data_IF_279831602043
#
_entry.id   IF_279831602043
#
_cell.length_a   1.000
_cell.length_b   1.000
_cell.length_c   1.000
_cell.angle_alpha   90.00
_cell.angle_beta   90.00
_cell.angle_gamma   90.00
#
_symmetry.space_group_name_H-M   'P 1'
#
loop_
_entity.id
_entity.type
_entity.pdbx_description
1 polymer ?
#
# COMPACT_ATOMS: atom_id res chain seq x y z
N UNK A 1 -13.14 -4.24 1.54
CA UNK A 1 -13.54 -4.11 0.06
C UNK A 1 -15.17 -4.29 0.03
N UNK A 2 -16.06 -3.26 -0.55
CA UNK A 2 -17.24 -3.29 -0.77
C UNK A 2 -18.11 -4.07 -1.63
N UNK A 3 -17.20 -4.56 -2.99
CA UNK A 3 -17.65 -4.68 -4.10
C UNK A 3 -16.93 -6.47 -4.52
N UNK A 4 -16.12 -6.67 -4.51
CA UNK A 4 -15.72 -8.16 -4.49
C UNK A 4 -14.34 -8.84 -3.57
N UNK A 5 -14.43 -10.28 -3.45
CA UNK A 5 -13.54 -10.90 -2.72
C UNK A 5 -12.56 -10.61 -3.89
N UNK A 6 -11.32 -9.87 -3.43
CA UNK A 6 -9.49 -9.60 -4.37
C UNK A 6 -9.28 -10.50 -3.74
N UNK A 7 -7.66 -10.56 -4.52
CA UNK A 7 -6.56 -11.33 -3.75
C UNK A 7 -5.77 -10.37 -3.22
N UNK A 8 -6.07 -9.17 -2.86
CA UNK A 8 -5.69 -8.24 -2.09
C UNK A 8 -5.70 -8.60 -0.66
N UNK A 9 -7.16 -8.79 0.02
CA UNK A 9 -7.46 -8.82 1.05
C UNK A 9 -6.47 -9.70 2.49
N UNK A 10 -5.90 -10.49 1.57
CA UNK A 10 -4.53 -11.23 1.94
C UNK A 10 -3.57 -10.74 2.79
N UNK A 11 -3.25 -9.38 1.62
CA UNK A 11 -2.30 -8.62 1.92
C UNK A 11 -1.73 -8.11 3.36
N UNK A 12 -2.36 -7.72 4.06
CA UNK A 12 -2.55 -7.37 5.13
C UNK A 12 -2.18 -8.17 6.40
N UNK A 13 -2.78 -9.77 6.24
CA UNK A 13 -2.47 -10.56 6.92
C UNK A 13 -1.10 -11.31 7.03
N UNK A 14 -0.32 -11.33 5.66
CA UNK A 14 0.61 -11.91 5.19
C UNK A 14 1.77 -10.77 5.72
N UNK A 15 1.80 -9.57 5.43
CA UNK A 15 2.68 -8.61 5.34
C UNK A 15 2.43 -8.74 6.31
N UNK A 16 1.56 -8.82 7.91
CA UNK A 16 2.05 -8.51 8.96
C UNK A 16 2.53 -9.54 9.78
N UNK A 17 2.10 -11.15 9.19
CA UNK A 17 2.62 -12.49 9.52
C UNK A 17 4.24 -11.62 8.94
N UNK A 18 4.73 -11.58 8.56
CA UNK A 18 6.27 -12.02 7.93
C UNK A 18 6.54 -10.44 8.63
N UNK A 19 6.36 -9.12 8.92
CA UNK A 19 6.98 -8.51 9.78
C UNK A 19 6.69 -9.40 11.00
N UNK A 20 5.87 -9.81 12.06
CA UNK A 20 6.05 -10.62 13.01
C UNK A 20 7.11 -11.72 13.14
N UNK A 21 7.35 -12.73 12.18
CA UNK A 21 8.22 -13.96 11.74
C UNK A 21 9.66 -13.67 11.82
N UNK A 22 9.68 -12.30 10.99
CA UNK A 22 11.16 -11.28 11.08
C UNK A 22 11.29 -10.76 12.04
N UNK A 23 10.75 -10.81 12.75
CA UNK A 23 11.43 -9.63 14.25
C UNK A 23 11.61 -10.56 15.15
N UNK A 24 10.71 -11.79 15.51
CA UNK A 24 10.82 -12.78 16.30
C UNK A 24 12.15 -13.69 15.30
N UNK A 25 13.02 -13.84 14.88
CA UNK A 25 13.74 -14.07 13.94
C UNK A 25 13.65 -15.85 13.96
N UNK A 26 12.22 -16.14 13.56
CA UNK A 26 11.98 -17.49 13.44
C UNK A 26 11.60 -17.34 11.61
N UNK A 27 12.95 -18.37 11.60
CA UNK A 27 13.64 -18.49 9.84
C UNK A 27 12.29 -19.39 9.59
N UNK A 28 11.45 -20.12 9.80
CA UNK A 28 10.67 -21.13 9.09
C UNK A 28 9.23 -20.29 8.79
N UNK A 29 8.69 -19.53 9.67
CA UNK A 29 7.53 -18.64 9.80
C UNK A 29 7.76 -16.96 8.81
N UNK A 30 9.07 -16.85 8.70
CA UNK A 30 9.39 -16.08 7.61
C UNK A 30 9.48 -16.67 6.43
N UNK A 31 9.87 -17.80 6.15
CA UNK A 31 9.69 -18.20 4.45
C UNK A 31 8.46 -18.74 4.51
N UNK A 32 7.60 -19.19 5.39
CA UNK A 32 6.06 -19.66 4.82
C UNK A 32 5.63 -18.37 4.89
N UNK A 33 5.38 -17.30 5.26
CA UNK A 33 5.03 -16.30 4.96
C UNK A 33 5.25 -14.94 4.13
N UNK A 34 6.84 -15.04 3.26
CA UNK A 34 6.95 -14.62 2.61
C UNK A 34 6.35 -15.48 1.09
N UNK A 35 6.65 -16.75 1.41
CA UNK A 35 5.67 -17.50 0.28
C UNK A 35 4.30 -17.31 0.04
N UNK A 36 3.47 -17.13 0.80
CA UNK A 36 2.47 -16.96 0.69
C UNK A 36 1.83 -15.45 0.28
N UNK A 37 3.16 -14.61 0.42
CA UNK A 37 2.54 -13.28 0.54
C UNK A 37 3.15 -12.81 -1.08
N UNK A 38 3.99 -13.22 -1.77
CA UNK A 38 4.77 -13.61 -3.12
C UNK A 38 2.99 -14.05 -3.66
N UNK A 39 2.91 -15.25 -3.65
CA UNK A 39 1.53 -15.77 -4.06
C UNK A 39 0.40 -15.50 -4.21
N UNK A 40 0.20 -14.04 -3.42
CA UNK A 40 -0.97 -12.98 -3.20
C UNK A 40 -1.37 -12.39 -4.94
N UNK A 41 0.07 -11.58 -5.24
CA UNK A 41 -0.04 -10.96 -6.73
C UNK A 41 1.34 -10.67 -6.80
N UNK A 42 1.65 -10.15 -8.17
CA UNK A 42 3.33 -9.74 -8.92
C UNK A 42 3.22 -8.98 -8.12
N UNK A 43 2.70 -7.64 -7.46
CA UNK A 43 3.30 -6.45 -6.88
C UNK A 43 3.37 -6.80 -5.41
N UNK A 44 3.08 -8.10 -4.65
CA UNK A 44 3.11 -8.11 -3.56
C UNK A 44 4.62 -8.24 -3.23
N UNK A 45 5.76 -8.51 -4.23
CA UNK A 45 7.06 -8.61 -3.99
C UNK A 45 7.36 -6.95 -3.87
N UNK A 46 7.26 -5.95 -3.97
CA UNK A 46 7.43 -4.55 -3.57
C UNK A 46 7.24 -4.17 -2.15
N UNK A 47 6.33 -4.98 -1.36
CA UNK A 47 6.16 -4.76 -0.07
C UNK A 47 7.41 -5.74 0.42
N UNK A 48 7.29 -7.22 0.21
CA UNK A 48 8.01 -7.83 0.67
C UNK A 48 9.74 -7.21 0.59
N UNK A 49 10.47 -6.53 -0.84
CA UNK A 49 11.74 -5.91 -0.83
C UNK A 49 11.79 -4.69 0.00
N UNK A 50 10.44 -3.78 0.45
CA UNK A 50 10.73 -2.52 0.89
C UNK A 50 10.78 -3.53 2.57
N UNK A 51 10.14 -4.31 2.93
CA UNK A 51 10.10 -5.16 4.68
C UNK A 51 11.58 -5.49 4.93
N UNK A 52 12.01 -6.26 3.67
CA UNK A 52 13.46 -6.81 4.07
C UNK A 52 14.86 -5.71 3.57
N UNK A 53 14.49 -5.11 3.14
CA UNK A 53 15.40 -3.54 3.01
C UNK A 53 15.56 -2.72 4.52
N UNK A 54 14.63 -2.36 5.08
CA UNK A 54 13.82 -2.25 6.09
C UNK A 54 14.54 -2.97 7.32
N UNK A 55 14.96 -4.17 7.00
CA UNK A 55 14.98 -5.05 8.17
C UNK A 55 16.62 -5.16 8.35
N UNK A 56 17.20 -5.43 7.07
CA UNK A 56 18.83 -4.93 6.98
C UNK A 56 19.34 -3.72 7.57
N UNK A 57 18.51 -2.42 7.49
CA UNK A 57 18.50 -1.49 8.22
C UNK A 57 18.84 -1.62 9.79
N UNK A 58 17.38 -2.51 10.31
CA UNK A 58 17.36 -2.34 11.68
C UNK A 58 17.91 -3.24 12.47
N UNK A 59 18.24 -4.56 11.51
CA UNK A 59 18.95 -6.09 12.23
C UNK A 59 20.35 -5.89 11.50
N UNK A 60 21.20 -4.89 11.81
CA UNK A 60 22.60 -4.62 11.05
C UNK A 60 23.46 -6.42 11.46
N UNK A 61 23.44 -6.60 12.45
CA UNK A 61 24.20 -7.57 12.70
C UNK A 61 23.80 -8.80 13.00
N UNK A 62 22.62 -9.13 13.11
CA UNK A 62 21.99 -10.50 13.34
C UNK A 62 21.13 -10.80 12.12
N UNK A 63 21.10 -12.00 11.38
CA UNK A 63 20.10 -12.84 10.13
C UNK A 63 20.62 -11.76 8.87
N UNK A 64 21.61 -10.98 8.34
CA UNK A 64 22.07 -10.13 7.57
C UNK A 64 21.89 -11.21 6.29
N UNK A 65 22.88 -11.93 6.42
CA UNK A 65 22.91 -12.95 5.02
C UNK A 65 21.38 -13.28 5.14
N UNK A 66 20.62 -14.40 5.81
CA UNK A 66 18.96 -14.48 6.02
C UNK A 66 18.46 -13.77 4.97
N UNK A 67 18.58 -12.22 5.31
CA UNK A 67 17.90 -11.23 4.99
C UNK A 67 17.62 -11.10 3.74
N UNK A 68 19.24 -10.89 3.39
CA UNK A 68 19.57 -10.76 1.87
C UNK A 68 19.47 -12.05 0.75
N UNK A 69 19.55 -12.98 1.53
CA UNK A 69 18.92 -14.16 0.55
C UNK A 69 17.35 -14.00 -0.09
N UNK A 70 16.77 -13.57 1.40
CA UNK A 70 15.09 -13.39 1.21
C UNK A 70 14.25 -11.85 0.05
N UNK A 71 15.83 -11.31 0.31
CA UNK A 71 15.75 -10.13 -0.83
C UNK A 71 15.46 -10.16 -2.24
N UNK A 72 16.89 -11.42 -1.98
CA UNK A 72 16.90 -11.76 -3.52
C UNK A 72 16.42 -12.94 -4.05
N UNK A 73 15.79 -13.25 -3.82
CA UNK A 73 14.25 -14.55 -4.16
C UNK A 73 13.60 -13.59 -4.53
N UNK A 74 12.86 -12.77 -3.37
CA UNK A 74 12.06 -11.43 -3.79
C UNK A 74 12.36 -10.67 -5.38
N UNK A 75 13.14 -10.04 -5.44
CA UNK A 75 13.78 -9.30 -6.45
C UNK A 75 13.89 -10.38 -7.67
N UNK A 76 14.01 -11.57 -7.94
CA UNK A 76 14.07 -12.61 -8.68
C UNK A 76 12.59 -13.16 -9.14
N UNK A 77 12.05 -13.37 -8.01
CA UNK A 77 10.54 -13.58 -8.35
C UNK A 77 9.91 -12.07 -9.03
N UNK A 78 10.63 -11.47 -8.33
CA UNK A 78 9.31 -10.22 -9.21
C UNK A 78 9.96 -9.96 -10.54
N UNK A 79 11.38 -10.05 -10.39
CA UNK A 79 11.47 -10.07 -12.24
C UNK A 79 10.89 -11.00 -12.67
N UNK A 80 10.98 -12.11 -12.54
CA UNK A 80 10.58 -13.33 -13.23
C UNK A 80 8.55 -13.16 -13.50
N UNK A 81 8.26 -12.85 -12.67
CA UNK A 81 6.76 -12.42 -12.73
C UNK A 81 6.44 -11.46 -13.85
N UNK A 82 7.15 -10.60 -13.68
CA UNK A 82 6.81 -9.07 -14.68
C UNK A 82 7.09 -9.86 -16.37
N UNK A 83 8.58 -10.41 -16.47
CA UNK A 83 8.77 -11.41 -17.55
C UNK A 83 7.89 -12.05 -18.02
N UNK A 84 7.43 -12.70 -17.34
CA UNK A 84 6.06 -13.84 -17.77
C UNK A 84 4.79 -13.37 -17.64
N UNK A 85 4.44 -11.94 -17.19
CA UNK A 85 3.09 -11.40 -17.62
C UNK A 85 3.68 -10.71 -19.26
N UNK A 86 4.34 -10.13 -19.50
CA UNK A 86 4.85 -9.68 -20.41
C UNK A 86 4.98 -10.39 -21.96
N UNK A 87 5.25 -12.01 -21.31
CA UNK A 87 5.44 -12.81 -22.52
C UNK A 87 3.68 -13.55 -22.50
N UNK A 88 3.23 -13.89 -21.53
CA UNK A 88 1.86 -14.70 -21.78
C UNK A 88 0.86 -14.21 -21.61
N UNK A 89 0.94 -12.94 -21.31
CA UNK A 89 -0.55 -12.09 -20.53
C UNK A 89 -0.28 -9.93 -21.37
N UNK A 90 -1.15 -9.41 -21.12
CA UNK A 90 -0.99 -8.20 -21.82
C UNK A 90 0.13 -7.43 -20.97
N UNK A 91 1.35 -7.72 -20.36
CA UNK A 91 2.05 -6.97 -19.69
C UNK A 91 1.97 -6.52 -18.07
N UNK A 92 3.16 -5.93 -17.54
CA UNK A 92 2.47 -5.30 -16.25
C UNK A 92 2.13 -3.78 -16.75
N UNK A 93 0.62 -3.47 -16.06
CA UNK A 93 0.19 -2.57 -16.53
C UNK A 93 0.90 -1.03 -15.72
N UNK A 94 2.04 -0.58 -17.39
CA UNK A 94 2.95 0.61 -17.04
C UNK A 94 2.02 1.53 -17.05
N UNK A 95 1.08 1.38 -17.96
CA UNK A 95 -0.41 2.80 -18.37
C UNK A 95 -0.53 3.62 -17.07
N UNK A 96 -1.29 2.55 -16.14
CA UNK A 96 -1.28 3.51 -14.98
C UNK A 96 -0.06 4.85 -14.14
N UNK A 97 1.04 4.36 -14.52
CA UNK A 97 1.87 5.73 -14.51
C UNK A 97 2.02 6.36 -15.81
N UNK A 98 1.50 6.67 -16.66
CA UNK A 98 1.81 7.53 -17.72
C UNK A 98 1.73 8.87 -17.23
N UNK A 99 1.21 9.63 -16.47
CA UNK A 99 1.28 11.02 -15.82
C UNK A 99 2.50 11.33 -15.05
N UNK A 100 3.41 9.93 -15.04
CA UNK A 100 4.90 10.27 -14.56
C UNK A 100 5.92 10.42 -15.56
N UNK A 101 5.41 10.61 -16.82
CA UNK A 101 6.67 10.05 -17.94
C UNK A 101 6.59 11.42 -19.07
N UNK A 102 7.20 12.23 -19.12
CA UNK A 102 7.14 13.06 -20.50
C UNK A 102 7.33 12.73 -21.53
N UNK A 103 6.37 12.87 -22.16
CA UNK A 103 6.21 12.11 -24.18
C UNK A 103 5.93 10.71 -24.13
N UNK A 104 5.56 10.51 -25.50
CA UNK A 104 5.29 9.30 -25.71
C UNK A 104 5.86 7.47 -25.28
N UNK A 105 6.48 7.39 -24.33
CA UNK A 105 6.85 6.13 -23.88
C UNK A 105 6.61 5.73 -22.39
N UNK A 106 5.25 5.56 -22.50
CA UNK A 106 4.90 4.17 -21.30
C UNK A 106 5.80 3.52 -20.78
N UNK A 107 7.37 3.86 -20.91
CA UNK A 107 8.11 2.87 -20.39
C UNK A 107 8.77 3.17 -18.73
N UNK A 108 8.95 2.43 -18.10
CA UNK A 108 9.37 2.37 -16.67
C UNK A 108 10.66 3.06 -16.72
N UNK A 109 11.30 3.13 -17.91
CA UNK A 109 12.57 3.75 -17.85
C UNK A 109 12.41 5.28 -18.05
N UNK A 110 11.52 5.93 -18.59
CA UNK A 110 10.81 6.86 -18.87
C UNK A 110 10.70 7.70 -17.63
N UNK A 111 9.88 6.82 -16.90
CA UNK A 111 9.19 7.42 -15.60
C UNK A 111 10.69 7.75 -14.72
N UNK A 112 11.70 6.95 -14.66
CA UNK A 112 12.49 7.22 -13.60
C UNK A 112 13.12 8.45 -14.32
N UNK A 113 13.66 8.58 -15.57
CA UNK A 113 14.35 9.82 -15.76
C UNK A 113 13.30 11.39 -15.76
N UNK A 114 11.81 11.28 -15.74
CA UNK A 114 11.04 12.10 -15.70
C UNK A 114 11.38 12.67 -14.19
N UNK A 115 11.45 11.82 -13.01
CA UNK A 115 11.09 12.00 -11.83
C UNK A 115 12.81 12.38 -11.42
N UNK A 116 13.55 12.02 -12.01
CA UNK A 116 15.19 12.58 -12.05
C UNK A 116 15.63 13.93 -12.51
N UNK A 117 14.99 13.97 -13.74
CA UNK A 117 14.83 15.38 -14.53
C UNK A 117 13.92 16.56 -13.82
N UNK A 118 13.07 15.86 -13.60
CA UNK A 118 11.76 17.15 -12.74
C UNK A 118 11.19 16.72 -11.67
N UNK A 119 11.76 16.83 -10.21
CA UNK A 119 11.11 16.26 -9.66
C UNK A 119 10.29 17.42 -8.95
N UNK A 120 10.03 18.58 -9.39
CA UNK A 120 8.96 19.17 -9.04
C UNK A 120 7.46 19.07 -9.96
N UNK A 121 7.51 18.48 -10.96
CA UNK A 121 6.76 18.08 -11.71
C UNK A 121 6.05 16.87 -11.14
N UNK A 122 6.58 15.69 -10.63
CA UNK A 122 6.61 14.72 -9.86
C UNK A 122 5.23 15.10 -8.82
N UNK A 123 5.80 16.55 -7.43
CA UNK A 123 5.21 17.23 -6.27
C UNK A 123 3.81 17.49 -7.18
N UNK A 124 3.99 18.31 -8.06
CA UNK A 124 2.55 18.16 -8.52
C UNK A 124 1.24 17.11 -9.19
N UNK A 125 2.30 16.21 -9.54
CA UNK A 125 1.09 14.83 -9.90
C UNK A 125 0.94 13.87 -8.55
N UNK A 126 1.84 14.18 -7.42
CA UNK A 126 1.59 13.48 -6.06
C UNK A 126 0.20 14.14 -5.64
N UNK A 127 0.63 15.64 -5.58
CA UNK A 127 -0.01 16.27 -4.68
C UNK A 127 -1.45 17.15 -5.14
N UNK A 128 -2.30 16.16 -5.67
CA UNK A 128 -3.39 16.87 -6.61
C UNK A 128 -4.81 16.44 -5.29
N UNK A 129 -5.54 17.68 -5.41
CA UNK A 129 -6.98 17.48 -4.63
C UNK A 129 -7.17 15.78 -4.29
N UNK A 130 -7.45 14.80 -5.11
CA UNK A 130 -8.14 13.53 -4.75
C UNK A 130 -7.03 13.04 -3.86
N UNK A 131 -5.49 13.00 -4.28
CA UNK A 131 -4.63 12.09 -3.55
C UNK A 131 -4.48 12.68 -2.22
N UNK A 132 -4.58 14.15 -2.18
CA UNK A 132 -4.43 14.88 -0.80
C UNK A 132 -5.57 14.41 0.22
N UNK A 133 -6.90 14.00 0.03
CA UNK A 133 -8.33 13.79 0.34
C UNK A 133 -7.85 12.41 1.20
N UNK A 134 -7.04 11.65 -0.12
CA UNK A 134 -6.70 9.93 0.31
C UNK A 134 -5.75 10.03 1.72
N UNK A 135 -4.70 10.89 1.28
CA UNK A 135 -3.95 11.25 2.48
C UNK A 135 -3.96 11.66 3.83
N UNK A 136 -5.17 12.74 3.75
CA UNK A 136 -6.08 12.70 5.14
C UNK A 136 -6.34 11.78 5.57
N UNK A 137 -7.45 10.56 4.57
CA UNK A 137 -7.98 9.92 5.00
C UNK A 137 -7.49 8.65 5.70
N UNK A 138 -6.22 8.07 5.13
CA UNK A 138 -5.51 7.42 5.37
C UNK A 138 -4.43 7.62 6.78
N UNK A 139 -4.06 8.48 6.16
CA UNK A 139 -2.50 9.16 7.31
C UNK A 139 -3.64 10.23 8.66
N UNK A 140 -4.56 10.90 8.52
CA UNK A 140 -5.92 11.06 9.35
C UNK A 140 -6.18 9.93 10.58
N UNK A 141 -6.44 9.09 10.08
CA UNK A 141 -6.90 8.22 10.91
C UNK A 141 -6.09 7.56 11.27
N UNK A 142 -4.59 7.50 11.39
CA UNK A 142 -3.45 7.05 12.02
C UNK A 142 -2.68 8.10 13.02
N UNK A 143 -3.31 9.56 12.69
CA UNK A 143 -2.74 10.54 13.47
C UNK A 143 -1.59 11.13 13.41
N UNK A 144 -1.29 10.89 11.83
CA UNK A 144 0.25 10.86 10.96
C UNK A 144 1.00 10.60 11.92
N UNK A 145 1.04 9.37 12.48
CA UNK A 145 1.93 8.63 13.58
C UNK A 145 3.06 7.83 12.21
N UNK A 146 2.72 7.32 11.41
CA UNK A 146 3.78 7.07 10.46
C UNK A 146 4.87 7.80 9.98
N UNK A 147 4.70 9.45 9.88
CA UNK A 147 5.60 10.12 9.43
C UNK A 147 6.38 11.03 10.62
N UNK A 148 5.73 10.32 12.08
CA UNK A 148 7.01 10.44 13.20
C UNK A 148 7.65 9.77 13.73
N UNK A 149 8.41 9.05 13.06
CA UNK A 149 9.30 8.02 12.92
C UNK A 149 10.81 9.24 12.99
N UNK A 150 11.29 8.99 14.14
CA UNK A 150 12.76 9.12 14.57
C UNK A 150 14.01 8.74 13.88
N UNK A 151 13.61 7.43 12.70
CA UNK A 151 15.05 6.74 12.06
C UNK A 151 14.52 6.26 10.94
N UNK A 152 15.16 6.86 9.87
CA UNK A 152 15.48 7.37 8.52
C UNK A 152 14.93 5.76 8.01
N UNK A 153 15.76 4.84 8.19
CA UNK A 153 15.08 3.94 8.09
C UNK A 153 13.52 3.28 7.76
N UNK A 154 12.83 3.45 8.81
CA UNK A 154 11.42 3.13 8.38
C UNK A 154 10.59 4.30 7.32
N UNK A 155 10.60 5.06 7.00
CA UNK A 155 10.33 5.74 5.45
C UNK A 155 10.90 4.70 4.59
N UNK A 156 11.51 3.49 4.51
CA UNK A 156 11.40 2.58 3.20
C UNK A 156 10.10 2.43 3.04
N UNK A 157 9.58 1.47 4.54
CA UNK A 157 8.01 1.51 4.22
C UNK A 157 6.39 2.11 4.14
N UNK A 158 7.41 3.19 3.67
CA UNK A 158 6.01 4.13 3.25
C UNK A 158 6.17 4.26 1.21
N UNK A 159 7.28 3.70 1.33
CA UNK A 159 7.55 3.82 -0.47
C UNK A 159 6.91 2.92 -0.86
N UNK A 160 6.09 2.13 -0.50
CA UNK A 160 4.93 0.83 -1.50
C UNK A 160 3.98 1.81 -1.59
N UNK A 161 3.60 3.13 -0.19
CA UNK A 161 2.00 4.02 -0.69
C UNK A 161 2.90 4.93 -1.82
N UNK A 162 3.62 5.54 -1.18
CA UNK A 162 3.93 6.54 -2.34
C UNK A 162 4.12 6.25 -3.91
N UNK A 163 4.49 4.92 -3.62
CA UNK A 163 4.47 4.19 -5.26
C UNK A 163 3.42 3.82 -6.18
N UNK A 164 2.41 3.27 -5.01
CA UNK A 164 1.60 2.25 -5.68
C UNK A 164 0.30 3.65 -5.69
N UNK A 165 0.00 4.07 -4.60
CA UNK A 165 -1.30 4.74 -4.51
C UNK A 165 -0.63 6.70 -4.45
N UNK A 166 0.13 6.79 -4.80
CA UNK A 166 0.63 8.70 -4.94
C UNK A 166 1.17 8.96 -6.23
N UNK A 167 2.19 7.84 -7.02
CA UNK A 167 2.66 8.49 -7.72
C UNK A 167 1.64 7.82 -9.51
N UNK A 168 0.92 7.03 -8.89
CA UNK A 168 0.07 6.32 -10.45
C UNK A 168 -1.45 7.15 -10.48
N UNK A 169 -1.69 7.75 -11.71
CA UNK A 169 -2.76 7.82 -12.02
C UNK A 169 -4.17 7.14 -11.92
N UNK A 170 -4.18 6.36 -11.78
CA UNK A 170 -5.57 5.33 -11.68
C UNK A 170 -5.74 5.49 -10.38
N UNK A 171 -7.42 5.87 -10.46
CA UNK A 171 -7.99 6.18 -9.28
C UNK A 171 -8.66 5.51 -8.18
N UNK A 172 -8.66 4.26 -8.74
CA UNK A 172 -8.70 3.37 -7.75
C UNK A 172 -7.67 3.06 -6.63
N UNK A 173 -6.20 3.14 -6.95
CA UNK A 173 -5.29 3.30 -6.21
C UNK A 173 -5.07 4.20 -5.25
N UNK A 174 -5.97 5.40 -4.93
CA UNK A 174 -5.98 6.66 -4.40
C UNK A 174 -7.76 6.20 -3.72
N UNK A 175 -8.03 5.73 -3.82
CA UNK A 175 -9.49 5.69 -3.10
C UNK A 175 -9.74 4.21 -2.08
N UNK A 176 -9.32 4.68 -0.62
CA UNK A 176 -10.36 3.72 0.34
C UNK A 176 -10.90 2.33 0.14
N UNK A 177 -12.14 3.08 -1.03
CA UNK A 177 -13.06 1.87 -0.99
C UNK A 177 -13.17 1.07 -1.96
N UNK A 178 -11.33 0.90 -2.28
CA UNK A 178 -10.82 -0.06 -3.00
C UNK A 178 -9.61 -0.91 -2.42
N UNK A 179 -9.52 -2.41 -2.84
CA UNK A 179 -8.21 -2.85 -2.31
C UNK A 179 -6.94 -2.49 -2.35
N UNK A 180 -6.57 -1.41 -3.22
CA UNK A 180 -5.39 -1.08 -3.53
C UNK A 180 -4.59 -0.28 -2.51
N UNK A 181 -4.97 -0.41 -1.40
CA UNK A 181 -4.32 0.36 -0.27
C UNK A 181 -4.13 -0.38 0.64
N UNK A 182 -4.65 -1.44 0.73
CA UNK A 182 -4.87 -2.60 1.83
C UNK A 182 -2.99 -2.99 2.24
N UNK A 183 -2.34 -3.48 0.95
CA UNK A 183 -0.91 -3.59 1.23
C UNK A 183 -0.10 -2.41 1.67
N UNK A 184 -0.04 -1.41 1.19
CA UNK A 184 0.62 -0.08 1.88
C UNK A 184 0.21 0.80 3.00
N UNK A 185 -1.52 0.36 3.36
CA UNK A 185 -2.03 0.72 4.75
C UNK A 185 -1.91 0.09 5.73
N UNK A 186 -1.20 -1.61 5.25
CA UNK A 186 -0.80 -2.53 6.61
C UNK A 186 0.57 -2.07 7.04
N UNK A 187 1.44 -1.38 5.97
CA UNK A 187 2.87 -1.25 6.68
C UNK A 187 2.33 0.60 7.33
N UNK A 188 1.87 1.43 6.61
CA UNK A 188 1.38 2.53 7.39
C UNK A 188 0.91 2.18 9.05
N UNK A 189 0.04 1.35 9.24
CA UNK A 189 -0.71 0.69 10.34
C UNK A 189 0.19 0.46 11.21
N UNK A 190 1.64 -0.72 10.58
CA UNK A 190 3.02 -0.90 11.74
C UNK A 190 3.37 0.29 11.98
N UNK A 191 3.82 1.36 11.13
CA UNK A 191 4.82 1.94 11.31
C UNK A 191 3.64 3.03 12.74
N UNK A 192 2.75 3.34 12.84
CA UNK A 192 2.25 3.75 13.28
C UNK A 192 2.23 3.36 14.56
N UNK A 193 1.94 1.66 14.92
CA UNK A 193 1.79 1.11 16.42
C UNK A 193 3.84 1.23 16.83
N UNK A 194 4.38 0.87 15.88
CA UNK A 194 5.73 1.38 16.38
C UNK A 194 6.41 2.48 16.79
N UNK A 195 5.88 3.48 15.69
CA UNK A 195 5.98 4.79 16.45
C UNK A 195 5.12 5.16 18.08
N UNK A 196 3.77 4.45 18.03
CA UNK A 196 3.69 4.96 19.37
C UNK A 196 4.01 4.22 20.54
N UNK A 197 4.78 2.88 20.12
CA UNK A 197 5.95 2.32 20.93
C UNK A 197 6.51 2.75 21.98
N UNK A 198 7.13 4.13 20.79
CA UNK A 198 8.43 4.81 21.17
C UNK A 198 8.15 5.80 21.71
N UNK A 199 6.81 6.35 22.13
CA UNK A 199 6.38 7.83 22.61
C UNK A 199 6.73 7.36 23.99
N UNK A 200 6.71 8.09 25.44
CA UNK A 200 7.04 8.01 26.49
C UNK A 200 5.93 7.63 27.24
N UNK A 201 5.44 6.85 28.44
CA UNK A 201 3.99 6.32 28.72
C UNK A 201 3.05 7.30 28.81
N UNK A 202 3.55 8.39 29.31
CA UNK A 202 2.85 9.77 29.69
C UNK A 202 1.67 10.18 28.03
N UNK A 203 2.65 10.30 27.06
CA UNK A 203 2.42 10.54 26.06
C UNK A 203 1.14 9.45 25.41
N UNK A 204 1.78 8.21 25.23
CA UNK A 204 1.37 6.68 24.66
C UNK A 204 -0.20 6.79 25.56
N UNK A 205 -0.09 6.99 26.66
CA UNK A 205 -1.73 6.74 27.85
C UNK A 205 -2.45 7.45 26.79
N UNK A 206 -2.30 8.63 26.65
CA UNK A 206 -3.38 9.74 25.77
C UNK A 206 -3.12 9.41 24.19
N UNK A 207 -1.91 8.92 23.64
CA UNK A 207 -2.25 8.98 21.86
C UNK A 207 -2.93 7.63 22.00
N UNK A 208 -3.10 6.83 22.46
CA UNK A 208 -4.08 4.98 22.32
C UNK A 208 -5.55 5.42 22.08
N UNK A 209 -6.13 6.59 23.07
CA UNK A 209 -7.53 6.65 22.83
C UNK A 209 -8.09 7.81 21.69
N UNK A 210 -7.08 8.41 21.71
CA UNK A 210 -7.04 9.42 20.55
C UNK A 210 -7.27 8.96 19.32
N UNK A 211 -6.00 7.93 19.30
CA UNK A 211 -5.78 6.77 17.44
C UNK A 211 -7.12 6.34 17.56
N UNK A 212 -7.83 5.28 18.34
CA UNK A 212 -8.84 4.68 18.72
C UNK A 212 -9.92 5.28 18.46
N UNK A 213 -10.36 6.59 18.46
CA UNK A 213 -10.95 7.65 18.20
C UNK A 213 -11.30 8.24 16.71
N UNK A 214 -9.73 8.21 16.61
CA UNK A 214 -9.55 8.75 14.57
C UNK A 214 -9.93 7.39 13.83
N UNK A 215 -9.50 6.68 14.26
CA UNK A 215 -9.89 5.53 13.63
C UNK A 215 -11.58 5.34 13.44
N UNK A 216 -11.97 5.08 14.58
CA UNK A 216 -13.66 4.92 14.59
C UNK A 216 -14.05 6.22 14.08
N UNK A 217 -13.88 7.83 13.84
CA UNK A 217 -14.48 8.87 13.07
C UNK A 217 -14.53 9.06 11.77
N UNK A 218 -13.26 8.40 11.11
CA UNK A 218 -12.69 8.07 9.67
C UNK A 218 -13.41 6.92 9.68
N UNK A 219 -13.75 5.44 9.95
CA UNK A 219 -14.29 4.53 9.80
C UNK A 219 -15.90 4.96 9.85
N UNK A 220 -16.49 5.36 10.56
CA UNK A 220 -18.06 5.86 10.56
C UNK A 220 -18.04 7.33 9.49
N UNK A 221 -16.94 7.93 9.25
CA UNK A 221 -17.66 8.41 8.10
C UNK A 221 -16.84 8.06 6.65
N UNK A 222 -16.40 7.23 6.64
CA UNK A 222 -16.03 6.19 5.57
C UNK A 222 -17.58 5.29 5.15
N UNK A 223 -18.15 4.53 6.16
CA UNK A 223 -18.90 3.70 5.98
C UNK A 223 -20.46 4.78 5.59
N UNK A 224 -20.59 6.22 6.55
CA UNK A 224 -21.84 6.67 5.76
C UNK A 224 -21.63 6.92 4.86
N UNK A 225 -20.50 7.78 4.19
CA UNK A 225 -20.48 8.46 2.81
C UNK A 225 -20.86 7.07 2.09
N UNK A 226 -20.35 5.86 2.11
CA UNK A 226 -20.17 4.84 1.38
C UNK A 226 -21.90 3.83 1.49
N UNK A 227 -22.76 4.42 2.07
CA UNK A 227 -24.15 3.78 2.33
C UNK A 227 -25.06 4.57 1.68
N UNK A 228 -24.62 6.07 1.24
CA UNK A 228 -25.13 6.91 0.83
C UNK A 228 -25.32 7.11 -0.74
N UNK A 229 -23.57 6.32 -1.03
CA UNK A 229 -23.50 6.57 -2.58
C UNK A 229 -24.23 4.94 -3.33
N UNK A 230 -24.09 4.03 -2.21
CA UNK A 230 -24.50 2.52 -2.70
C UNK A 230 -26.36 2.83 -2.95
N UNK A 231 -27.00 3.63 -1.79
CA UNK A 231 -28.66 3.68 -1.59
C UNK A 231 -28.78 4.20 -3.43
N UNK A 232 -28.08 5.23 -3.34
CA UNK A 232 -28.41 6.18 -4.83
C UNK A 232 -27.92 5.15 -6.13
N UNK A 233 -27.01 4.40 -6.38
CA UNK A 233 -26.77 3.48 -7.47
C UNK A 233 -27.48 2.13 -7.32
N UNK A 234 -27.97 1.94 -6.25
CA UNK A 234 -28.83 0.78 -6.24
C UNK A 234 -30.19 1.25 -6.86
N UNK A 235 -30.55 2.28 -6.00
CA UNK A 235 -32.10 2.83 -6.46
C UNK A 235 -32.11 3.44 -8.42
N UNK A 236 -31.00 3.97 -8.70
CA UNK A 236 -30.91 4.30 -10.18
C UNK A 236 -30.73 2.54 -10.97
N UNK A 237 -30.12 2.03 -10.85
CA UNK A 237 -29.87 0.62 -11.01
C UNK A 237 -31.61 -0.17 -10.73
N UNK A 238 -32.01 -0.48 -9.93
CA UNK A 238 -33.11 -0.96 -9.86
C UNK A 238 -33.93 -0.13 -10.76
N UNK A 239 -34.07 1.00 -10.80
CA UNK A 239 -35.46 1.68 -11.80
C UNK A 239 -34.88 1.36 -13.21
N UNK A 240 -33.43 1.41 -13.67
CA UNK A 240 -33.74 1.22 -15.47
C UNK A 240 -33.61 -0.66 -15.48
N UNK A 241 -33.49 -1.08 -14.83
CA UNK A 241 -33.50 -2.82 -14.89
C UNK A 241 -35.26 -3.40 -14.57
N UNK A 242 -35.84 -2.71 -13.67
CA UNK A 242 -37.10 -2.90 -13.52
C UNK A 242 -37.83 -2.10 -14.74
N UNK A 243 -37.18 -0.98 -15.38
CA UNK A 243 -38.40 -0.40 -16.69
C UNK A 243 -37.54 -1.21 -17.83
N UNK A 244 -37.17 -1.57 -17.84
CA UNK A 244 -36.72 -2.98 -19.23
C UNK A 244 -37.02 -4.15 -19.20
N UNK A 245 -37.52 -4.67 -18.00
CA UNK A 245 -38.74 -6.02 -17.64
C UNK A 245 -40.31 -5.37 -18.00
N UNK A 246 -40.64 -4.60 -17.79
CA UNK A 246 -41.82 -3.92 -17.90
C UNK A 246 -42.36 -3.52 -19.36
N UNK A 247 -41.26 -3.89 -20.57
CA UNK A 247 -41.51 -4.05 -22.01
C UNK A 247 -41.61 -4.96 -22.93
#
# INVERSE_FOLDING_TARGET
>A
CFYDIHENLFLPLFILSFLYFLEKENLKGSIISLILLLGVKEDAAVYAVCILVYMLFVKKKTGWKRHSIMLAASLLYFIFTTVLLSVIGDGVMTYRFDNMVYGDSGSMSGMIRTVLADPAYLVTQVLTQEKLEFIMQTMGALLFLPLMSKKWSRYILTVPYILFNLMSDYTYFHSIYFQYAFGSGTLLFYLAVVNLSELRRELRVRAVPMLAAACLLFFGATVYQRSSVIERYHSAYNQEVYANFNE
#
